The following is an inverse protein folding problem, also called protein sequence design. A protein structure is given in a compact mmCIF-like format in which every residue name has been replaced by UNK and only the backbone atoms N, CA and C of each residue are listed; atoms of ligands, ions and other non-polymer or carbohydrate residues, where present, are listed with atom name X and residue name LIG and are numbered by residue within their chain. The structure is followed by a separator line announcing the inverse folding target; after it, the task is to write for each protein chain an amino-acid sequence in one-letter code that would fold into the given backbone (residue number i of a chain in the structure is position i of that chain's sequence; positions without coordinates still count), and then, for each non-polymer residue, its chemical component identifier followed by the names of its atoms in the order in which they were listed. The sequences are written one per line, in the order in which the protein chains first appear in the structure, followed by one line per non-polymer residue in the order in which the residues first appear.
data_IF_491515908945
#
_entry.id   IF_491515908945
#
_cell.length_a   1.000
_cell.length_b   1.000
_cell.length_c   1.000
_cell.angle_alpha   90.00
_cell.angle_beta   90.00
_cell.angle_gamma   90.00
#
_symmetry.space_group_name_H-M   'P 1'
#
loop_
_entity.id
_entity.type
_entity.pdbx_description
1 polymer ?
#
# COMPACT_ATOMS: atom_id res chain seq x y z
N UNK A 1 -45.05 -21.99 -4.40
CA UNK A 1 -45.34 -20.68 -4.41
C UNK A 1 -44.45 -19.82 -3.91
N UNK A 2 -43.85 -18.92 -5.33
CA UNK A 2 -42.62 -18.56 -4.98
C UNK A 2 -41.30 -18.78 -4.33
N UNK A 3 -40.85 -19.84 -5.16
CA UNK A 3 -39.70 -20.53 -5.00
C UNK A 3 -38.83 -19.07 -4.75
N UNK A 4 -38.23 -18.97 -3.49
CA UNK A 4 -37.26 -18.36 -3.16
C UNK A 4 -35.80 -18.22 -3.69
N UNK A 5 -35.60 -17.66 -5.12
CA UNK A 5 -34.44 -18.10 -5.19
C UNK A 5 -33.95 -16.92 -4.39
N UNK A 6 -32.91 -17.24 -3.72
CA UNK A 6 -32.14 -16.17 -2.54
C UNK A 6 -31.14 -15.01 -3.99
N UNK A 7 -32.09 -14.08 -3.80
CA UNK A 7 -31.34 -13.15 -5.43
C UNK A 7 -29.78 -13.28 -4.41
N UNK A 8 -29.10 -13.32 -5.39
CA UNK A 8 -28.00 -13.09 -4.78
C UNK A 8 -27.36 -11.36 -5.17
N UNK A 9 -27.47 -11.05 -3.60
CA UNK A 9 -27.13 -9.56 -3.37
C UNK A 9 -25.52 -9.59 -3.33
N UNK A 10 -25.19 -9.11 -4.14
CA UNK A 10 -23.79 -8.17 -4.04
C UNK A 10 -22.93 -8.25 -2.88
N UNK A 11 -23.99 -7.84 -1.70
CA UNK A 11 -23.82 -7.19 -0.12
C UNK A 11 -23.32 -8.91 0.26
N UNK A 12 -24.68 -9.48 0.12
CA UNK A 12 -24.36 -10.84 0.66
C UNK A 12 -23.28 -11.53 0.08
N UNK A 13 -22.52 -11.61 -1.01
CA UNK A 13 -21.08 -11.90 -1.34
C UNK A 13 -19.96 -11.21 -0.37
N UNK A 14 -20.01 -9.99 -0.69
CA UNK A 14 -19.04 -9.16 0.21
C UNK A 14 -18.81 -10.06 1.98
N UNK A 15 -20.22 -9.79 2.62
CA UNK A 15 -19.71 -10.18 3.97
C UNK A 15 -19.86 -11.12 3.65
N UNK A 16 -19.85 -12.73 2.94
CA UNK A 16 -19.08 -13.81 2.93
C UNK A 16 -17.77 -14.01 2.62
N UNK A 17 -17.18 -13.15 1.66
CA UNK A 17 -16.19 -12.92 1.46
C UNK A 17 -14.99 -12.48 2.64
N UNK A 18 -15.74 -11.44 3.26
CA UNK A 18 -15.40 -10.40 4.66
C UNK A 18 -15.37 -11.74 6.07
N UNK A 19 -16.00 -12.98 6.07
CA UNK A 19 -16.29 -13.76 7.19
C UNK A 19 -14.87 -15.34 6.72
N UNK A 20 -14.44 -15.02 5.33
CA UNK A 20 -13.25 -16.17 5.54
C UNK A 20 -12.05 -15.58 5.81
N UNK A 21 -11.97 -13.82 5.93
CA UNK A 21 -10.81 -13.60 6.75
C UNK A 21 -10.91 -13.27 8.36
N UNK A 22 -9.51 -14.45 8.87
CA UNK A 22 -9.87 -14.84 10.20
C UNK A 22 -9.08 -13.46 10.94
N UNK A 23 -10.18 -13.36 12.07
CA UNK A 23 -9.38 -11.47 12.93
C UNK A 23 -9.10 -10.79 11.94
N UNK A 24 -10.11 -10.00 10.84
CA UNK A 24 -10.11 -8.91 10.27
C UNK A 24 -9.92 -7.93 10.37
N UNK A 25 -9.63 -7.51 11.96
CA UNK A 25 -8.93 -6.41 12.71
C UNK A 25 -7.27 -6.53 12.40
N UNK A 26 -6.75 -7.68 13.16
CA UNK A 26 -5.60 -7.54 13.19
C UNK A 26 -5.10 -7.92 11.68
N UNK A 27 -5.75 -8.61 10.82
CA UNK A 27 -5.17 -8.92 9.65
C UNK A 27 -5.02 -7.83 8.57
N UNK A 28 -6.08 -6.77 8.92
CA UNK A 28 -5.89 -5.15 8.19
C UNK A 28 -4.78 -4.05 8.92
N UNK A 29 -4.50 -4.84 10.11
CA UNK A 29 -3.28 -4.07 10.97
C UNK A 29 -1.95 -4.04 10.65
N UNK A 30 -1.64 -5.91 10.49
CA UNK A 30 -0.63 -6.52 9.57
C UNK A 30 -0.26 -5.74 8.25
N UNK A 31 -1.30 -5.99 7.63
CA UNK A 31 -0.85 -5.57 6.14
C UNK A 31 -0.88 -3.74 6.28
N UNK A 32 -1.76 -2.67 7.14
CA UNK A 32 -1.19 -1.33 7.14
C UNK A 32 0.73 -1.34 7.80
N UNK A 33 0.94 -2.40 8.85
CA UNK A 33 2.47 -1.98 9.28
C UNK A 33 3.37 -2.22 8.20
N UNK A 34 3.00 -3.32 7.45
CA UNK A 34 3.69 -3.67 6.22
C UNK A 34 3.88 -2.99 5.35
N UNK A 35 2.55 -2.24 4.87
CA UNK A 35 2.98 -1.26 3.89
C UNK A 35 3.88 0.03 4.15
N UNK A 36 3.35 0.62 5.44
CA UNK A 36 4.46 1.80 5.79
C UNK A 36 5.52 1.18 6.39
N UNK A 37 6.02 -0.14 6.88
CA UNK A 37 7.39 -0.42 6.63
C UNK A 37 8.63 -0.20 5.85
N UNK A 38 7.84 -0.78 4.14
CA UNK A 38 8.37 -0.65 2.93
C UNK A 38 8.24 0.78 2.81
N UNK A 39 7.52 1.75 3.08
CA UNK A 39 7.52 3.05 2.83
C UNK A 39 7.96 3.34 3.40
N UNK A 40 8.85 3.32 4.43
CA UNK A 40 10.15 4.36 5.45
C UNK A 40 10.75 3.54 5.11
N UNK A 41 11.15 2.52 4.19
CA UNK A 41 12.64 1.80 4.03
C UNK A 41 12.79 2.41 2.76
N UNK A 42 11.60 3.10 1.98
CA UNK A 42 12.40 4.29 0.10
C UNK A 42 12.73 5.65 0.63
N UNK A 43 11.79 6.08 2.12
CA UNK A 43 12.25 7.39 2.54
C UNK A 43 13.71 7.49 3.06
N UNK A 44 14.22 6.19 3.99
CA UNK A 44 15.78 6.07 4.38
C UNK A 44 16.39 6.03 3.35
N UNK A 45 16.01 5.49 2.30
CA UNK A 45 17.33 5.35 1.19
C UNK A 45 18.19 6.17 0.96
N UNK A 46 19.22 6.11 1.18
CA UNK A 46 20.45 6.82 0.39
C UNK A 46 20.78 8.07 1.70
N UNK A 47 19.90 7.67 3.04
CA UNK A 47 20.21 9.17 4.21
C UNK A 47 21.46 8.61 5.26
N UNK A 48 21.68 7.23 5.27
CA UNK A 48 22.15 6.91 6.88
C UNK A 48 23.85 5.91 6.94
N UNK A 49 24.06 4.99 5.94
CA UNK A 49 25.04 4.32 5.64
C UNK A 49 25.44 4.00 4.50
N UNK A 50 26.45 3.13 4.61
CA UNK A 50 27.21 2.34 3.48
C UNK A 50 26.36 1.74 2.51
N UNK A 51 25.40 0.65 3.26
CA UNK A 51 24.85 0.05 3.65
C UNK A 51 23.05 0.35 2.83
N UNK A 52 23.22 0.59 1.32
CA UNK A 52 22.01 1.44 0.64
C UNK A 52 20.84 0.17 0.16
N UNK A 53 20.06 -0.39 1.03
CA UNK A 53 19.07 -1.47 0.57
C UNK A 53 18.22 -0.88 -0.37
N UNK A 54 18.08 0.28 -0.36
CA UNK A 54 16.74 0.56 -1.71
C UNK A 54 17.64 1.86 -1.96
N UNK A 55 18.13 1.78 -3.36
CA UNK A 55 18.39 2.79 -4.12
C UNK A 55 17.37 3.05 -5.32
N UNK A 56 17.26 3.84 -5.70
CA UNK A 56 16.54 4.37 -6.93
C UNK A 56 17.56 4.26 -8.49
N UNK A 57 18.86 4.95 -8.22
CA UNK A 57 19.32 4.86 -9.02
C UNK A 57 21.13 4.61 -9.05
N UNK A 58 21.73 3.85 -9.68
CA UNK A 58 23.43 4.03 -9.11
C UNK A 58 23.71 4.42 -10.68
N UNK A 59 24.87 5.39 -10.86
CA UNK A 59 25.71 5.30 -11.74
C UNK A 59 27.15 5.55 -11.27
N UNK A 60 27.88 4.74 -12.18
CA UNK A 60 29.34 4.44 -11.91
C UNK A 60 30.14 4.83 -13.02
N UNK A 61 30.89 5.63 -13.12
CA UNK A 61 31.91 6.22 -13.95
C UNK A 61 33.28 5.57 -13.32
N UNK A 62 34.43 5.52 -14.40
CA UNK A 62 35.60 5.52 -13.89
C UNK A 62 36.36 5.78 -12.60
N UNK A 63 35.73 6.82 -11.64
CA UNK A 63 36.40 7.38 -10.81
C UNK A 63 35.23 7.15 -10.01
N UNK A 64 34.18 6.86 -9.64
CA UNK A 64 32.74 7.67 -8.93
C UNK A 64 31.72 6.29 -8.79
N UNK A 65 31.36 6.25 -7.66
CA UNK A 65 29.70 5.49 -7.99
C UNK A 65 28.56 6.32 -7.07
N UNK A 66 27.24 7.12 -7.80
CA UNK A 66 26.72 7.75 -7.21
C UNK A 66 25.62 6.45 -7.14
N UNK A 67 24.76 6.69 -5.92
CA UNK A 67 23.48 6.15 -5.36
C UNK A 67 22.59 7.31 -5.03
N UNK A 68 21.31 7.49 -5.85
CA UNK A 68 20.54 8.30 -5.80
C UNK A 68 19.59 7.34 -5.25
N UNK A 69 18.96 8.22 -4.03
CA UNK A 69 16.89 7.49 -3.14
C UNK A 69 16.71 8.46 -3.73
N UNK A 70 15.52 8.56 -2.58
CA UNK A 70 14.41 9.86 -3.09
C UNK A 70 14.42 10.73 -1.73
N UNK A 71 15.54 11.34 -0.89
CA UNK A 71 15.72 12.08 -0.09
C UNK A 71 17.35 11.92 0.26
N UNK A 72 17.92 11.17 -0.62
CA UNK A 72 19.46 11.54 -0.10
C UNK A 72 20.40 10.86 -1.64
N UNK A 73 21.83 11.41 -1.06
CA UNK A 73 22.46 10.92 -2.21
C UNK A 73 23.86 10.26 -1.83
N UNK A 74 24.11 8.96 -2.61
CA UNK A 74 25.71 8.55 -1.94
C UNK A 74 26.63 8.59 -3.02
N UNK A 75 27.44 9.01 -2.73
CA UNK A 75 28.91 8.99 -3.78
C UNK A 75 30.07 8.02 -2.99
N UNK A 76 31.02 7.45 -3.67
CA UNK A 76 32.15 6.29 -3.23
C UNK A 76 33.01 6.69 -4.68
N UNK A 77 34.00 7.12 -4.25
CA UNK A 77 35.34 7.22 -4.57
C UNK A 77 35.81 5.53 -5.35
N UNK A 78 35.99 4.92 -5.96
CA UNK A 78 36.17 3.59 -6.62
C UNK A 78 37.48 3.19 -6.08
N UNK A 79 38.63 3.74 -5.23
CA UNK A 79 39.59 3.26 -4.26
C UNK A 79 39.11 3.67 -3.35
N UNK A 80 38.01 3.99 -2.91
CA UNK A 80 37.66 4.65 -1.18
C UNK A 80 36.87 3.50 -0.96
N UNK A 81 37.22 3.25 0.59
CA UNK A 81 35.93 2.05 1.54
C UNK A 81 34.92 3.33 2.18
N UNK A 82 35.18 4.29 2.39
CA UNK A 82 34.70 5.96 2.61
C UNK A 82 33.48 5.79 1.69
N UNK A 83 31.99 6.01 1.78
CA UNK A 83 31.02 6.41 1.17
C UNK A 83 30.55 7.89 1.74
N UNK A 84 30.47 8.82 1.37
CA UNK A 84 29.49 10.01 1.75
C UNK A 84 28.26 9.97 1.25
N UNK A 85 27.10 9.85 2.29
CA UNK A 85 25.55 10.52 2.18
C UNK A 85 25.55 11.53 2.53
N UNK A 86 24.84 12.18 1.78
CA UNK A 86 23.83 13.50 2.34
C UNK A 86 22.40 13.61 1.44
N UNK A 87 21.81 14.56 1.84
CA UNK A 87 20.69 15.75 1.36
C UNK A 87 21.42 16.25 0.18
N UNK A 88 20.35 16.04 -0.79
CA UNK A 88 21.08 17.02 -2.22
C UNK A 88 21.15 18.35 -1.58
N UNK A 89 20.49 19.01 -0.98
CA UNK A 89 21.08 20.67 -0.75
C UNK A 89 22.24 20.73 0.08
N UNK A 90 22.90 19.49 0.14
CA UNK A 90 24.33 19.76 1.15
C UNK A 90 25.66 19.38 -0.11
N UNK A 91 25.29 18.92 -1.50
CA UNK A 91 25.99 18.78 -2.23
C UNK A 91 26.25 19.82 -3.69
N UNK A 92 27.33 20.20 -2.86
CA UNK A 92 27.59 21.54 -4.46
C UNK A 92 27.95 20.87 -5.50
N UNK A 93 28.02 21.98 -6.47
CA UNK A 93 27.76 21.50 -8.21
C UNK A 93 29.21 21.27 -8.34
N UNK A 94 30.35 21.51 -8.00
CA UNK A 94 31.86 22.04 -7.83
C UNK A 94 32.52 20.69 -7.17
N UNK A 95 32.20 20.15 -5.90
CA UNK A 95 32.74 18.84 -5.08
C UNK A 95 32.19 17.63 -5.91
N UNK A 96 31.13 17.61 -5.98
CA UNK A 96 30.33 16.55 -6.70
C UNK A 96 29.59 16.38 -7.81
N UNK A 97 29.85 17.64 -9.09
CA UNK A 97 29.29 17.82 -9.87
C UNK A 97 28.30 16.03 -10.43
N UNK A 98 28.79 14.72 -10.88
CA UNK A 98 28.12 13.90 -11.78
C UNK A 98 26.88 13.60 -10.28
N UNK A 99 27.08 13.82 -8.79
CA UNK A 99 26.19 13.17 -7.71
C UNK A 99 25.00 14.23 -7.52
N UNK A 100 25.56 15.59 -8.29
CA UNK A 100 24.29 16.68 -8.25
C UNK A 100 23.61 16.74 -9.52
N UNK A 101 24.01 16.51 -10.51
CA UNK A 101 23.84 16.16 -11.78
C UNK A 101 22.94 14.97 -11.96
N UNK A 102 23.12 14.16 -11.57
CA UNK A 102 22.31 12.57 -11.59
C UNK A 102 21.26 12.63 -10.57
N UNK A 103 21.32 13.41 -9.52
CA UNK A 103 20.24 13.61 -8.31
C UNK A 103 19.15 14.48 -8.53
N UNK A 104 19.40 15.56 -9.21
CA UNK A 104 18.67 16.37 -9.89
C UNK A 104 17.92 16.30 -10.89
N UNK A 105 18.22 15.45 -12.11
CA UNK A 105 17.92 14.72 -13.00
C UNK A 105 16.62 13.51 -12.75
N UNK A 106 17.07 12.51 -11.82
CA UNK A 106 16.36 11.59 -11.36
C UNK A 106 15.30 12.82 -10.40
N UNK A 107 15.32 13.68 -10.03
CA UNK A 107 14.76 14.12 -9.07
C UNK A 107 13.42 15.33 -9.44
N UNK A 108 14.06 15.84 -11.25
CA UNK A 108 12.99 16.52 -11.30
C UNK A 108 11.77 15.99 -12.25
N UNK A 109 11.16 14.73 -11.72
CA UNK A 109 10.33 13.77 -11.95
C UNK A 109 9.61 13.00 -10.79
N UNK A 110 10.82 12.89 -10.34
CA UNK A 110 10.49 12.15 -9.19
C UNK A 110 10.25 13.21 -7.38
N UNK A 111 9.63 13.55 -7.13
CA UNK A 111 8.89 14.74 -6.29
C UNK A 111 9.12 14.38 -4.87
N UNK A 112 10.05 14.37 -4.37
CA UNK A 112 10.38 14.05 -2.83
C UNK A 112 8.85 14.43 -2.01
N UNK A 113 8.63 15.69 -2.41
CA UNK A 113 7.47 16.34 -2.03
C UNK A 113 6.07 15.66 -2.18
N UNK A 114 6.15 14.58 -3.08
CA UNK A 114 4.87 13.57 -3.25
C UNK A 114 5.22 12.68 -2.55
N UNK A 115 6.20 12.10 -2.44
CA UNK A 115 6.41 10.92 -1.52
C UNK A 115 6.18 11.63 0.15
N UNK A 116 6.78 12.56 0.35
CA UNK A 116 5.90 13.41 2.05
C UNK A 116 5.00 13.44 2.00
N UNK A 117 3.96 13.82 1.04
CA UNK A 117 2.80 13.85 1.26
C UNK A 117 1.94 12.47 1.39
N UNK A 118 2.26 11.30 0.64
CA UNK A 118 2.07 10.06 1.32
C UNK A 118 2.21 9.28 2.31
N UNK A 119 3.81 9.91 3.00
CA UNK A 119 3.92 9.79 4.18
C UNK A 119 2.81 9.64 5.26
N UNK A 120 2.50 11.55 4.92
CA UNK A 120 1.29 11.96 6.27
C UNK A 120 0.37 11.27 5.62
N UNK A 121 -0.50 10.71 4.27
CA UNK A 121 -1.78 10.04 4.33
C UNK A 121 -1.85 8.80 4.78
N UNK A 122 -0.70 7.85 4.48
CA UNK A 122 -0.15 6.75 5.14
C UNK A 122 -0.46 7.07 6.56
N UNK A 123 0.40 8.11 7.40
CA UNK A 123 0.25 8.29 9.14
C UNK A 123 -0.94 8.68 9.55
N UNK A 124 -1.68 9.28 9.24
CA UNK A 124 -2.96 9.86 9.31
C UNK A 124 -3.88 8.35 9.06
N UNK A 125 -3.85 7.51 8.12
CA UNK A 125 -4.61 6.35 7.82
C UNK A 125 -4.18 5.19 9.35
N UNK A 126 -2.75 5.15 9.82
CA UNK A 126 -2.62 4.34 10.95
C UNK A 126 -3.31 5.35 12.22
N UNK A 127 -3.51 6.71 12.24
CA UNK A 127 -3.74 7.31 13.63
C UNK A 127 -5.69 7.24 13.43
N UNK A 128 -6.24 7.08 12.44
CA UNK A 128 -7.46 6.88 11.93
C UNK A 128 -7.71 4.94 12.47
N UNK A 129 -6.83 4.32 12.27
CA UNK A 129 -7.30 3.03 12.20
C UNK A 129 -7.10 2.74 14.06
N UNK A 130 -6.38 3.53 14.98
CA UNK A 130 -6.69 3.66 16.05
C UNK A 130 -8.02 4.16 16.73
N UNK A 131 -8.17 5.19 16.24
CA UNK A 131 -8.99 5.86 16.21
C UNK A 131 -10.61 4.69 16.11
N UNK A 132 -10.82 4.08 15.11
CA UNK A 132 -11.53 3.60 15.41
C UNK A 132 -11.36 2.31 16.42
N UNK A 133 -10.49 1.93 17.15
CA UNK A 133 -10.22 1.03 18.30
C UNK A 133 -11.01 1.73 18.80
N UNK A 134 -10.35 2.68 19.58
CA UNK A 134 -10.51 4.00 20.73
C UNK A 134 -12.38 4.37 20.75
N UNK A 135 -13.01 4.32 19.43
CA UNK A 135 -14.53 4.78 19.13
C UNK A 135 -15.17 4.30 18.17
N UNK A 136 -15.69 2.77 18.86
CA UNK A 136 -16.26 1.54 17.99
C UNK A 136 -17.67 2.34 17.33
N UNK A 137 -18.52 3.55 18.10
CA UNK A 137 -19.79 3.37 18.01
C UNK A 137 -19.57 4.46 16.68
N UNK A 138 -18.54 5.02 16.00
CA UNK A 138 -18.32 5.72 14.80
C UNK A 138 -17.70 4.68 13.64
N UNK A 139 -17.77 3.57 13.90
CA UNK A 139 -17.13 2.35 12.96
C UNK A 139 -17.12 2.53 11.50
N UNK A 140 -18.53 3.33 10.77
CA UNK A 140 -18.87 3.33 10.03
C UNK A 140 -17.66 4.85 9.03
N UNK A 141 -17.91 5.76 10.02
CA UNK A 141 -17.27 6.60 9.74
C UNK A 141 -15.79 6.79 9.53
N UNK A 142 -15.21 5.79 10.63
CA UNK A 142 -13.97 5.41 10.97
C UNK A 142 -13.20 4.51 9.31
N UNK A 143 -14.30 3.87 9.00
CA UNK A 143 -14.06 2.53 7.71
C UNK A 143 -13.54 3.68 6.77
N UNK A 144 -14.46 4.57 6.26
CA UNK A 144 -14.23 5.64 5.43
C UNK A 144 -13.35 6.37 4.93
N UNK A 145 -13.02 6.78 6.09
CA UNK A 145 -11.54 8.11 6.40
C UNK A 145 -10.84 6.70 6.02
N UNK A 146 -10.54 5.97 6.76
CA UNK A 146 -9.57 4.87 6.63
C UNK A 146 -9.25 4.13 4.91
N UNK A 147 -10.22 4.05 4.53
CA UNK A 147 -10.31 3.54 2.70
C UNK A 147 -10.32 5.01 1.92
N UNK A 148 -10.49 6.08 1.90
CA UNK A 148 -9.99 7.47 1.65
C UNK A 148 -8.72 8.02 1.80
N UNK A 149 -8.03 7.68 2.97
CA UNK A 149 -6.84 8.11 3.12
C UNK A 149 -5.85 7.02 2.82
N UNK A 150 -6.07 5.61 2.77
CA UNK A 150 -5.09 4.60 1.81
C UNK A 150 -5.77 4.65 0.67
N UNK A 151 -6.42 5.00 0.48
CA UNK A 151 -6.84 4.61 -1.19
C UNK A 151 -5.55 6.47 -1.76
N UNK A 152 -5.67 7.27 -0.94
CA UNK A 152 -4.98 8.71 -1.83
C UNK A 152 -3.47 8.01 -1.18
N UNK A 153 -2.85 7.29 -0.35
CA UNK A 153 -1.70 6.96 -0.27
C UNK A 153 -1.54 5.86 -1.35
N UNK A 154 -2.17 5.38 -1.29
CA UNK A 154 -1.96 3.84 -2.75
C UNK A 154 -1.58 4.62 -3.88
N UNK A 155 -2.32 5.90 -4.08
CA UNK A 155 -2.60 6.10 -5.58
C UNK A 155 -1.30 6.91 -6.16
N UNK A 156 -1.06 8.08 -4.63
CA UNK A 156 -0.04 8.82 -4.89
C UNK A 156 1.46 8.56 -4.78
N UNK A 157 1.34 7.19 -4.05
CA UNK A 157 2.72 6.60 -3.97
C UNK A 157 2.38 5.16 -5.63
N UNK A 158 1.50 4.91 -6.16
CA UNK A 158 1.66 4.28 -7.13
C UNK A 158 2.13 5.20 -8.35
N UNK A 159 1.51 6.85 -8.35
CA UNK A 159 2.10 7.77 -9.49
C UNK A 159 3.46 8.06 -9.21
N UNK A 160 3.93 8.17 -7.70
CA UNK A 160 5.76 8.74 -7.73
C UNK A 160 6.31 7.11 -8.25
N UNK A 161 6.01 6.23 -7.74
CA UNK A 161 6.96 5.20 -8.32
C UNK A 161 6.90 4.84 -9.74
N UNK A 162 5.68 5.16 -10.17
CA UNK A 162 5.61 5.39 -11.62
C UNK A 162 6.81 6.02 -12.69
N UNK A 163 6.21 7.81 -11.72
CA UNK A 163 7.17 9.04 -12.32
C UNK A 163 8.85 8.83 -11.89
N UNK A 164 9.14 7.69 -11.28
CA UNK A 164 10.22 7.54 -10.62
C UNK A 164 11.01 6.55 -11.58
N UNK A 165 10.34 5.53 -11.81
CA UNK A 165 10.74 4.65 -12.66
C UNK A 165 11.22 5.68 -14.58
N UNK A 166 9.98 5.90 -14.80
CA UNK A 166 10.37 6.66 -16.20
C UNK A 166 11.26 7.69 -15.77
N UNK A 167 11.63 8.56 -14.65
CA UNK A 167 12.77 9.32 -14.91
C UNK A 167 14.11 8.80 -14.70
N UNK A 168 14.31 7.56 -14.01
CA UNK A 168 15.49 6.95 -13.53
C UNK A 168 15.93 6.10 -14.76
N UNK A 169 15.01 5.17 -15.07
CA UNK A 169 15.13 4.70 -16.77
C UNK A 169 15.57 5.46 -17.75
N UNK A 170 15.16 6.75 -18.08
CA UNK A 170 15.08 7.43 -19.45
C UNK A 170 16.83 8.11 -19.02
N UNK A 171 17.07 8.55 -17.93
CA UNK A 171 18.31 8.90 -17.29
C UNK A 171 19.49 8.19 -17.25
N UNK A 172 19.02 6.63 -16.96
CA UNK A 172 20.16 5.75 -16.87
C UNK A 172 20.09 4.85 -18.80
N UNK A 173 19.51 5.34 -19.24
CA UNK A 173 19.19 4.76 -20.98
C UNK A 173 20.28 6.01 -21.43
N UNK A 174 20.07 7.19 -21.15
CA UNK A 174 20.63 8.30 -21.46
C UNK A 174 21.82 8.17 -21.20
N UNK A 175 22.41 8.12 -19.96
CA UNK A 175 23.75 7.69 -20.06
C UNK A 175 24.84 6.76 -20.12
N UNK A 176 24.08 5.71 -20.66
CA UNK A 176 24.74 4.30 -21.40
C UNK A 176 24.88 4.64 -22.40
N UNK A 177 23.90 5.34 -23.20
CA UNK A 177 24.17 5.62 -24.81
C UNK A 177 25.46 6.74 -25.18
N UNK A 178 25.65 7.30 -24.36
CA UNK A 178 26.27 8.52 -24.49
C UNK A 178 27.97 8.00 -23.82
N UNK A 179 28.02 6.49 -23.44
CA UNK A 179 29.32 5.81 -23.29
C UNK A 179 30.19 6.40 -21.70
N UNK A 180 29.38 7.46 -20.90
CA UNK A 180 30.52 8.86 -19.99
C UNK A 180 30.36 7.36 -18.54
N UNK A 181 29.18 7.02 -18.84
CA UNK A 181 28.70 6.64 -17.50
C UNK A 181 28.08 5.24 -17.63
N UNK A 182 27.91 4.41 -16.03
CA UNK A 182 27.12 3.11 -16.51
C UNK A 182 26.07 3.25 -15.55
N UNK A 183 25.01 3.08 -15.95
CA UNK A 183 23.72 3.74 -15.31
C UNK A 183 22.44 3.04 -14.82
N UNK A 184 21.96 2.67 -13.89
CA UNK A 184 21.11 1.24 -13.66
C UNK A 184 20.07 1.27 -12.38
N UNK A 185 19.02 1.30 -12.92
CA UNK A 185 17.90 1.48 -12.04
C UNK A 185 18.05 0.58 -11.32
N UNK A 186 17.82 0.96 -9.35
CA UNK A 186 17.50 -0.23 -8.29
C UNK A 186 16.45 -0.51 -7.56
N UNK A 187 16.41 -1.92 -7.86
CA UNK A 187 15.04 -3.37 -8.12
C UNK A 187 14.73 -3.10 -7.10
N UNK A 188 15.63 -2.77 -5.90
CA UNK A 188 14.82 -3.12 -4.55
C UNK A 188 13.99 -1.81 -3.89
N UNK A 189 14.42 -0.27 -4.70
CA UNK A 189 13.20 0.86 -4.42
C UNK A 189 12.22 0.45 -4.58
N UNK A 190 12.03 -0.37 -6.79
CA UNK A 190 10.73 -0.51 -7.14
C UNK A 190 9.93 -1.52 -6.76
N UNK A 191 10.41 -2.54 -5.75
CA UNK A 191 9.76 -3.52 -5.35
C UNK A 191 9.20 -3.00 -3.97
N UNK A 192 9.91 -1.88 -3.00
CA UNK A 192 9.64 -1.72 -2.00
C UNK A 192 8.41 -0.65 -1.97
N UNK A 193 8.29 0.28 -3.11
CA UNK A 193 7.50 1.26 -3.41
C UNK A 193 6.34 0.24 -3.71
N UNK A 194 6.34 -0.40 -5.17
CA UNK A 194 4.84 -1.26 -5.57
C UNK A 194 4.43 -2.03 -4.45
N UNK A 195 5.25 -2.98 -3.55
CA UNK A 195 4.53 -3.79 -2.57
C UNK A 195 4.14 -2.61 -1.77
N UNK A 196 4.34 -1.98 -0.69
CA UNK A 196 4.18 -1.06 -0.27
C UNK A 196 2.49 -0.52 -0.73
N UNK A 197 2.56 0.25 -2.07
CA UNK A 197 1.22 0.40 -3.02
C UNK A 197 -0.01 -0.54 -2.60
N UNK A 198 0.78 -1.94 -3.33
CA UNK A 198 -0.17 -2.83 -3.21
C UNK A 198 -1.37 -3.04 -2.08
N UNK A 199 -0.10 -3.34 -0.72
CA UNK A 199 -0.93 -3.44 0.64
C UNK A 199 -1.43 -2.24 1.04
N UNK A 200 -1.53 -0.80 0.60
CA UNK A 200 -2.55 0.28 0.42
C UNK A 200 -3.80 0.38 -0.44
N UNK A 201 -3.50 -0.20 -1.16
CA UNK A 201 -4.56 -1.22 -1.84
C UNK A 201 -5.63 -2.32 -1.27
N UNK A 202 -4.92 -3.05 -0.81
CA UNK A 202 -5.31 -4.21 -0.33
C UNK A 202 -6.43 -3.87 1.03
N UNK A 203 -5.51 -3.22 2.11
CA UNK A 203 -6.27 -2.36 3.07
C UNK A 203 -7.13 -1.51 2.93
N UNK A 204 -7.46 -0.80 1.37
CA UNK A 204 -8.17 -0.14 1.28
C UNK A 204 -9.62 -0.82 1.17
N UNK A 205 -9.22 -1.64 0.48
CA UNK A 205 -10.19 -3.17 0.01
C UNK A 205 -11.03 -3.50 1.19
N UNK A 206 -10.21 -3.96 2.04
CA UNK A 206 -10.76 -4.45 3.54
C UNK A 206 -11.66 -3.36 4.29
N UNK A 207 -11.31 -2.28 3.90
CA UNK A 207 -12.39 -1.17 5.00
C UNK A 207 -13.24 -0.94 3.81
N UNK A 208 -13.34 -0.74 2.53
CA UNK A 208 -14.34 -0.63 1.49
C UNK A 208 -15.15 -1.96 1.91
N UNK A 209 -14.93 -2.85 2.22
CA UNK A 209 -15.97 -4.21 2.36
C UNK A 209 -16.63 -4.23 4.01
N UNK A 210 -16.05 -3.35 4.85
CA UNK A 210 -16.39 -3.29 6.41
C UNK A 210 -17.30 -1.74 5.89
N UNK A 211 -16.85 -1.10 5.49
CA UNK A 211 -18.01 -0.13 5.30
C UNK A 211 -19.16 -0.46 4.63
N UNK A 212 -19.10 -1.36 3.06
CA UNK A 212 -20.25 -1.39 2.89
C UNK A 212 -21.33 -2.71 3.87
N UNK A 213 -20.67 -3.43 4.65
CA UNK A 213 -21.31 -4.11 5.61
C UNK A 213 -21.92 -3.58 6.41
N UNK A 214 -21.50 -2.23 7.03
CA UNK A 214 -22.04 -1.20 7.90
C UNK A 214 -23.22 -0.35 7.70
N UNK A 215 -22.72 -0.33 6.23
CA UNK A 215 -23.83 0.71 5.50
C UNK A 215 -25.13 -0.48 5.02
N UNK A 216 -25.31 -1.19 5.01
CA UNK A 216 -26.30 -1.99 4.83
C UNK A 216 -26.55 -2.86 5.76
N UNK A 217 -26.11 -2.64 6.77
CA UNK A 217 -26.35 -3.59 8.42
C UNK A 217 -27.62 -3.84 8.51
N UNK A 218 -28.56 -2.90 8.59
CA UNK A 218 -30.13 -3.21 8.81
C UNK A 218 -30.36 -4.46 7.71
N UNK A 219 -30.01 -4.33 6.12
CA UNK A 219 -30.90 -4.91 5.16
C UNK A 219 -30.14 -6.16 4.97
N UNK A 220 -28.86 -6.50 5.78
CA UNK A 220 -27.91 -7.95 5.80
C UNK A 220 -29.01 -8.65 7.04
N UNK A 221 -29.12 -7.96 8.45
CA UNK A 221 -30.32 -8.52 9.51
C UNK A 221 -31.86 -9.25 8.87
N UNK A 222 -32.23 -7.94 8.03
CA UNK A 222 -32.63 -8.73 7.07
C UNK A 222 -33.28 -9.68 6.28
N UNK A 223 -32.09 -9.85 5.38
CA UNK A 223 -31.84 -10.95 4.28
C UNK A 223 -31.45 -12.12 5.08
N UNK A 224 -30.71 -11.99 6.32
CA UNK A 224 -30.11 -13.36 7.34
C UNK A 224 -31.48 -13.93 8.65
N UNK A 225 -32.51 -12.67 8.79
CA UNK A 225 -33.42 -13.38 9.42
C UNK A 225 -34.78 -13.94 8.67
N UNK A 226 -34.56 -13.41 7.13
CA UNK A 226 -35.50 -14.18 6.39
C UNK A 226 -34.95 -15.96 6.17
N UNK A 227 -33.71 -15.69 5.78
CA UNK A 227 -33.14 -16.92 5.67
C UNK A 227 -32.90 -18.03 6.50
N UNK A 228 -32.97 -17.51 7.96
CA UNK A 228 -33.55 -18.26 9.19
C UNK A 228 -34.81 -18.95 9.01
N UNK A 229 -35.86 -17.59 9.55
CA UNK A 229 -37.17 -18.09 9.43
C UNK A 229 -37.48 -19.15 8.08
N UNK A 230 -36.99 -19.10 7.21
CA UNK A 230 -37.47 -19.80 6.31
C UNK A 230 -36.60 -21.51 6.72
N UNK A 231 -35.76 -21.17 7.57
CA UNK A 231 -34.86 -22.93 7.75
C UNK A 231 -35.77 -23.51 9.00
N UNK A 232 -36.15 -22.45 10.36
CA UNK A 232 -36.81 -23.11 11.57
C UNK A 232 -38.04 -23.33 10.86
N UNK A 233 -39.04 -22.64 9.98
CA UNK A 233 -40.07 -23.40 8.67
C UNK A 233 -40.20 -24.35 8.79
N UNK A 234 -39.09 -24.94 7.84
CA UNK A 234 -38.84 -25.65 7.25
C UNK A 234 -38.51 -27.04 8.25
N UNK A 235 -37.66 -26.79 9.21
CA UNK A 235 -37.57 -28.07 10.30
C UNK A 235 -39.03 -27.80 11.39
N UNK A 236 -39.55 -27.09 11.57
CA UNK A 236 -40.90 -27.42 11.92
C UNK A 236 -41.86 -28.10 10.89
N UNK A 237 -41.97 -28.20 9.68
CA UNK A 237 -42.72 -28.80 8.93
C UNK A 237 -41.96 -30.57 8.65
N UNK A 238 -40.56 -30.23 8.63
CA UNK A 238 -40.01 -31.79 8.89
C UNK A 238 -40.64 -32.58 10.37
N UNK A 239 -40.96 -31.72 11.53
CA UNK A 239 -41.30 -32.35 12.89
C UNK A 239 -42.80 -33.22 13.11
N UNK A 240 -43.38 -31.85 12.20
CA UNK A 240 -44.78 -32.39 12.38
C UNK A 240 -44.97 -33.35 11.05
N UNK A 241 -44.26 -33.61 10.21
CA UNK A 241 -44.22 -34.94 8.95
C UNK A 241 -43.91 -35.99 9.53
N UNK A 242 -42.81 -35.81 10.64
CA UNK A 242 -42.30 -36.91 11.29
C UNK A 242 -42.96 -37.25 12.69
N UNK A 243 -43.66 -36.40 13.34
CA UNK A 243 -44.91 -36.93 14.10
C UNK A 243 -46.24 -37.58 13.38
N UNK A 244 -46.82 -37.36 12.25
CA UNK A 244 -47.90 -37.25 11.73
C UNK A 244 -47.20 -39.03 11.00
N UNK A 245 -46.33 -39.62 10.65
CA UNK A 245 -45.54 -40.91 10.42
C UNK A 245 -45.03 -41.92 11.87
N UNK A 246 -45.36 -41.09 12.64
CA UNK A 246 -45.38 -42.14 14.05
C UNK A 246 -46.23 -42.39 14.90
N UNK A 247 -47.76 -41.92 14.28
CA UNK A 247 -49.27 -42.45 14.59
C UNK A 247 -49.84 -43.54 13.64
N UNK A 248 -49.16 -44.05 12.48
CA UNK A 248 -49.76 -44.99 11.83
C UNK A 248 -48.72 -46.31 12.22
#
# INVERSE_FOLDING_TARGET
MERGTSKFSWIGLVARIYNYIPHPSIFSNAILGIAWLFLIFLCCSCLTKSSIFARLLRVKNETTTVDVGFFGVCDQAINSTSRVCHELRNWDQTTGGLAYETSRFAWLQVHPVLLAIVVVFSTLSIVLTILKYLAPAYIRQWSISCLTTSTAACLLLALQMALAHISANSYAVGMNLTGKATAKFGVAAAVFGWISSGFFLLFSLIHLGLWTIERNKQKLFEETSLSFSFITTKLRLIETQYFICKDY
#
